data_IF_323557887758
#
_entry.id   IF_323557887758
#
_cell.length_a   1.000
_cell.length_b   1.000
_cell.length_c   1.000
_cell.angle_alpha   90.00
_cell.angle_beta   90.00
_cell.angle_gamma   90.00
#
_symmetry.space_group_name_H-M   'P 1'
#
loop_
_entity.id
_entity.type
_entity.pdbx_description
1 polymer ?
#
# COMPACT_ATOMS: atom_id res chain seq x y z
N UNK A 1 -10.75 39.08 13.97
CA UNK A 1 -11.21 37.59 14.25
C UNK A 1 -11.02 37.46 15.89
N UNK A 2 -11.60 37.74 17.00
CA UNK A 2 -11.27 37.71 18.17
C UNK A 2 -11.22 36.14 18.50
N UNK A 3 -10.11 35.74 19.11
CA UNK A 3 -9.59 34.59 19.69
C UNK A 3 -10.81 34.24 21.05
N UNK A 4 -11.75 33.68 20.98
CA UNK A 4 -12.53 33.19 22.03
C UNK A 4 -11.49 32.41 22.75
N UNK A 5 -10.93 32.77 24.12
CA UNK A 5 -10.68 31.54 24.95
C UNK A 5 -11.29 30.29 25.01
N UNK A 6 -11.40 29.32 24.83
CA UNK A 6 -12.09 28.12 24.62
C UNK A 6 -11.53 28.28 26.45
N UNK A 7 -12.35 27.97 27.68
CA UNK A 7 -12.17 27.63 28.54
C UNK A 7 -11.83 26.25 29.26
N UNK A 8 -10.78 26.18 28.23
CA UNK A 8 -10.84 24.24 28.88
C UNK A 8 -11.17 23.71 30.17
N UNK A 9 -12.36 23.30 30.24
CA UNK A 9 -12.67 22.06 31.54
C UNK A 9 -11.14 21.70 32.23
N UNK A 10 -11.09 21.60 33.37
CA UNK A 10 -10.48 21.09 34.11
C UNK A 10 -10.39 19.10 33.54
N UNK A 11 -9.38 18.14 33.25
CA UNK A 11 -9.70 17.04 33.22
C UNK A 11 -10.65 16.39 34.12
N UNK A 12 -11.46 15.61 33.97
CA UNK A 12 -12.33 14.80 34.75
C UNK A 12 -12.49 13.12 33.52
N UNK A 13 -11.28 12.49 34.25
CA UNK A 13 -11.18 11.31 33.66
C UNK A 13 -11.62 9.99 33.96
N UNK A 14 -12.52 9.29 33.25
CA UNK A 14 -13.32 8.22 33.63
C UNK A 14 -12.45 6.85 33.00
N UNK A 15 -11.88 5.60 33.22
CA UNK A 15 -10.89 4.50 32.83
C UNK A 15 -12.17 3.34 33.12
N UNK A 16 -12.32 3.38 31.56
CA UNK A 16 -13.38 1.80 31.47
C UNK A 16 -11.91 0.40 31.37
N UNK A 17 -12.40 -0.76 31.77
CA UNK A 17 -11.29 -1.72 31.58
C UNK A 17 -11.67 -3.02 31.29
N UNK A 18 -11.61 -3.05 30.09
CA UNK A 18 -12.25 -4.11 29.89
C UNK A 18 -11.53 -5.89 29.97
N UNK A 19 -12.02 -6.89 30.25
CA UNK A 19 -11.81 -8.34 30.44
C UNK A 19 -11.84 -9.20 29.15
N UNK A 20 -12.81 -8.30 27.85
CA UNK A 20 -12.54 -9.21 27.02
C UNK A 20 -12.42 -10.47 26.90
N UNK A 21 -13.65 -11.38 28.26
CA UNK A 21 -13.41 -12.10 28.57
C UNK A 21 -12.07 -12.92 28.95
N UNK A 22 -11.45 -14.04 28.64
CA UNK A 22 -9.99 -14.57 29.10
C UNK A 22 -9.25 -13.82 28.27
N UNK A 23 -9.72 -12.84 27.60
CA UNK A 23 -8.02 -12.45 26.56
C UNK A 23 -7.14 -11.59 27.43
N UNK A 24 -8.19 -10.95 28.27
CA UNK A 24 -7.24 -9.58 29.01
C UNK A 24 -7.27 -10.14 31.25
N UNK A 25 -8.42 -10.55 30.85
CA UNK A 25 -8.70 -10.88 32.83
C UNK A 25 -7.66 -12.16 33.02
N UNK A 26 -7.81 -13.04 31.62
CA UNK A 26 -7.06 -14.25 32.08
C UNK A 26 -5.22 -14.21 32.38
N UNK A 27 -4.85 -13.12 32.20
CA UNK A 27 -3.11 -12.75 32.38
C UNK A 27 -3.09 -11.69 33.30
N UNK A 28 -3.75 -10.57 32.76
CA UNK A 28 -3.85 -9.35 33.65
C UNK A 28 -4.52 -9.18 34.78
N UNK A 29 -3.51 -8.82 35.88
CA UNK A 29 -4.62 -8.64 37.02
C UNK A 29 -5.77 -7.42 37.32
N UNK A 30 -6.53 -7.38 36.59
CA UNK A 30 -7.97 -6.17 36.52
C UNK A 30 -7.72 -5.85 38.09
N UNK A 31 -7.80 -5.84 39.09
CA UNK A 31 -8.31 -5.63 40.65
C UNK A 31 -6.96 -4.20 40.64
N UNK A 32 -5.73 -5.03 40.57
CA UNK A 32 -4.57 -4.29 40.32
C UNK A 32 -4.71 -2.92 39.46
N UNK A 33 -5.16 -3.29 37.74
CA UNK A 33 -4.94 -2.24 37.17
C UNK A 33 -6.59 -1.40 37.50
N UNK A 34 -7.57 -1.39 38.46
CA UNK A 34 -8.08 -0.18 38.80
C UNK A 34 -7.92 0.35 40.30
N UNK A 35 -7.21 -0.32 40.99
CA UNK A 35 -6.91 -0.09 41.95
C UNK A 35 -5.53 1.12 41.83
N UNK A 36 -4.60 1.06 40.66
CA UNK A 36 -3.50 1.59 40.31
C UNK A 36 -4.83 2.63 39.11
N UNK A 37 -5.48 2.47 38.20
CA UNK A 37 -5.92 3.71 37.80
C UNK A 37 -6.33 4.76 38.87
N UNK A 38 -6.97 4.41 39.65
CA UNK A 38 -7.36 5.52 40.61
C UNK A 38 -6.70 6.41 41.37
N UNK A 39 -5.23 6.05 40.87
CA UNK A 39 -4.07 6.67 41.89
C UNK A 39 -3.62 8.10 40.80
N UNK A 40 -4.19 7.70 39.05
CA UNK A 40 -3.40 8.35 38.32
C UNK A 40 -4.17 10.11 38.26
N UNK A 41 -3.75 10.80 37.73
CA UNK A 41 -3.81 12.68 37.93
C UNK A 41 -4.82 12.11 37.13
N UNK A 42 -6.14 13.44 37.80
CA UNK A 42 -7.28 13.79 37.28
C UNK A 42 -7.95 12.40 36.76
N UNK A 43 -7.89 10.96 37.23
CA UNK A 43 -9.08 10.03 37.57
C UNK A 43 -9.98 10.03 38.45
N UNK A 44 -10.99 10.58 37.83
CA UNK A 44 -12.11 10.64 38.49
C UNK A 44 -13.38 9.44 39.21
N UNK A 45 -12.96 8.44 38.04
CA UNK A 45 -14.01 7.15 38.11
C UNK A 45 -13.31 6.17 37.32
N UNK A 46 -13.39 5.17 38.01
CA UNK A 46 -12.75 3.35 37.54
C UNK A 46 -13.79 2.78 37.33
N UNK A 47 -13.68 2.10 36.30
CA UNK A 47 -15.55 0.94 36.22
C UNK A 47 -14.02 -0.55 35.49
N UNK A 48 -14.82 -1.45 36.01
CA UNK A 48 -14.34 -3.01 34.67
C UNK A 48 -15.98 -3.62 34.41
N UNK A 49 -15.24 -4.11 33.31
CA UNK A 49 -16.50 -4.60 32.02
C UNK A 49 -16.28 -5.82 31.44
N UNK A 50 -16.44 -7.21 31.82
CA UNK A 50 -16.74 -8.42 30.69
C UNK A 50 -16.01 -8.17 29.06
N UNK A 51 -17.17 -7.11 28.55
CA UNK A 51 -17.17 -6.67 27.12
C UNK A 51 -17.49 -5.23 26.85
N UNK A 52 -16.73 -4.45 27.17
CA UNK A 52 -17.11 -3.05 27.30
C UNK A 52 -17.31 -2.71 25.62
N UNK A 53 -17.14 -2.93 24.51
CA UNK A 53 -17.48 -3.16 23.36
C UNK A 53 -19.21 -3.37 23.07
N UNK A 54 -19.68 -4.44 24.07
CA UNK A 54 -20.92 -4.49 23.81
C UNK A 54 -21.96 -3.75 24.63
N UNK A 55 -23.17 -3.87 24.23
CA UNK A 55 -24.39 -3.05 24.45
C UNK A 55 -24.24 -2.79 26.17
N UNK A 56 -24.51 -3.31 27.16
CA UNK A 56 -23.89 -3.02 28.47
C UNK A 56 -22.60 -2.43 28.91
N UNK A 57 -21.87 -3.02 28.02
CA UNK A 57 -20.25 -2.07 28.80
C UNK A 57 -20.80 -0.65 27.87
N UNK A 58 -21.32 -0.16 26.84
CA UNK A 58 -21.25 1.09 26.02
C UNK A 58 -22.04 1.89 26.91
N UNK A 59 -23.77 1.12 27.80
CA UNK A 59 -24.34 1.81 28.60
C UNK A 59 -23.55 2.50 29.95
N UNK A 60 -22.48 1.31 30.54
CA UNK A 60 -22.00 1.90 31.96
C UNK A 60 -20.88 3.44 31.15
N UNK A 61 -20.37 2.98 30.02
CA UNK A 61 -19.41 4.58 29.31
C UNK A 61 -20.74 6.18 29.64
N UNK A 62 -21.55 5.54 28.73
CA UNK A 62 -22.69 6.67 28.48
C UNK A 62 -23.16 6.96 30.53
N UNK A 63 -23.58 6.35 31.22
CA UNK A 63 -24.27 6.29 32.46
C UNK A 63 -22.61 6.91 33.48
N UNK A 64 -21.31 6.33 33.33
CA UNK A 64 -20.54 7.51 33.86
C UNK A 64 -19.77 8.62 33.53
N UNK A 65 -20.33 8.79 32.21
CA UNK A 65 -20.21 10.25 31.85
C UNK A 65 -20.96 11.16 32.01
N UNK A 66 -22.17 10.94 32.28
CA UNK A 66 -23.71 11.73 32.54
C UNK A 66 -23.26 11.66 34.73
N UNK A 67 -22.67 10.45 35.54
CA UNK A 67 -23.23 10.18 36.61
C UNK A 67 -21.82 11.11 37.27
N UNK A 68 -20.59 10.90 36.81
CA UNK A 68 -19.62 11.73 37.11
C UNK A 68 -19.32 13.15 36.78
N UNK A 69 -19.82 13.32 35.75
CA UNK A 69 -19.36 14.58 34.79
C UNK A 69 -17.95 14.57 34.01
N UNK A 70 -17.63 13.17 33.67
CA UNK A 70 -16.43 12.95 32.95
C UNK A 70 -16.36 14.00 31.30
N UNK A 71 -15.47 14.72 31.62
CA UNK A 71 -14.53 15.33 30.35
C UNK A 71 -13.95 14.87 29.64
N UNK A 72 -13.26 13.33 29.72
CA UNK A 72 -12.85 12.56 29.22
C UNK A 72 -12.58 11.13 29.50
N UNK A 73 -12.62 10.11 28.46
CA UNK A 73 -12.85 8.79 28.65
C UNK A 73 -11.82 8.22 28.10
N UNK A 74 -11.11 6.85 28.90
CA UNK A 74 -9.74 5.89 28.51
C UNK A 74 -11.24 4.44 28.60
N UNK A 75 -11.08 3.85 27.46
CA UNK A 75 -11.09 2.50 27.23
C UNK A 75 -9.81 1.57 27.10
N UNK A 76 -9.47 0.76 28.23
CA UNK A 76 -8.25 -0.02 28.20
C UNK A 76 -8.72 -1.45 27.67
N UNK A 77 -8.50 -1.59 26.49
CA UNK A 77 -9.11 -2.76 25.91
C UNK A 77 -8.18 -3.66 24.55
N UNK A 78 -9.06 -4.13 23.52
CA UNK A 78 -8.40 -4.54 22.05
C UNK A 78 -7.54 -3.38 21.91
N UNK A 79 -7.14 -3.66 20.68
CA UNK A 79 -6.51 -2.59 19.65
C UNK A 79 -7.89 -1.80 19.19
N UNK A 80 -7.37 -0.57 19.37
CA UNK A 80 -8.21 1.18 18.73
C UNK A 80 -8.43 0.67 17.03
N UNK A 81 -8.12 0.00 16.09
CA UNK A 81 -8.83 -0.51 15.06
C UNK A 81 -9.75 -1.34 15.05
N UNK A 82 -10.14 -2.09 15.93
CA UNK A 82 -11.62 -2.57 15.74
C UNK A 82 -12.78 -1.82 16.68
N UNK A 83 -12.67 -1.38 17.82
CA UNK A 83 -13.39 -0.66 18.06
C UNK A 83 -13.36 0.80 18.42
N UNK A 84 -12.77 1.41 17.85
CA UNK A 84 -12.59 3.01 18.71
C UNK A 84 -13.83 3.66 17.56
N UNK A 85 -14.43 3.65 16.27
CA UNK A 85 -15.36 3.89 16.53
C UNK A 85 -16.66 3.70 17.15
N UNK A 86 -16.67 2.79 17.89
CA UNK A 86 -18.01 2.18 18.14
C UNK A 86 -17.41 2.96 19.57
N UNK A 87 -16.30 3.01 20.23
CA UNK A 87 -16.48 4.11 21.78
C UNK A 87 -16.91 5.48 21.14
N UNK A 88 -16.08 6.03 19.93
CA UNK A 88 -16.19 7.15 19.67
C UNK A 88 -17.59 7.36 19.57
N UNK A 89 -18.43 6.62 19.16
CA UNK A 89 -20.02 7.07 18.80
C UNK A 89 -20.77 7.09 20.80
N UNK A 90 -20.17 5.60 21.33
CA UNK A 90 -20.84 5.95 22.39
C UNK A 90 -20.79 7.50 23.45
N UNK A 91 -19.28 7.87 23.30
CA UNK A 91 -19.43 9.00 24.11
C UNK A 91 -19.72 10.45 23.44
N UNK A 92 -20.25 10.33 22.15
CA UNK A 92 -20.99 11.42 21.39
C UNK A 92 -22.26 10.92 22.13
N UNK A 93 -23.13 9.85 21.88
CA UNK A 93 -24.21 9.89 22.13
C UNK A 93 -24.69 10.26 23.59
N UNK A 94 -23.43 10.24 24.71
CA UNK A 94 -23.57 10.83 26.02
C UNK A 94 -23.33 12.19 26.15
N UNK A 95 -23.21 13.01 25.01
CA UNK A 95 -22.92 14.45 25.11
C UNK A 95 -21.54 15.10 25.13
N UNK A 96 -20.61 13.62 24.97
CA UNK A 96 -18.79 14.19 24.84
C UNK A 96 -18.51 14.28 24.13
N UNK A 97 -17.79 15.39 23.36
CA UNK A 97 -16.79 15.58 22.15
C UNK A 97 -16.08 13.92 22.03
N UNK A 98 -16.66 13.29 20.83
CA UNK A 98 -15.96 12.27 20.55
C UNK A 98 -14.39 12.25 20.70
N UNK A 99 -13.40 14.05 20.41
CA UNK A 99 -12.04 13.92 20.48
C UNK A 99 -11.45 13.37 21.90
N UNK A 100 -12.57 13.63 22.94
CA UNK A 100 -12.01 13.47 24.30
C UNK A 100 -12.06 12.20 24.47
N UNK A 101 -11.79 11.72 23.92
CA UNK A 101 -11.67 9.59 24.25
C UNK A 101 -9.92 9.06 23.58
N UNK A 102 -9.93 8.45 24.46
CA UNK A 102 -8.35 7.64 23.93
C UNK A 102 -8.50 5.85 24.15
N UNK A 103 -7.73 5.18 23.80
CA UNK A 103 -7.95 3.83 23.81
C UNK A 103 -6.52 3.22 24.23
N UNK A 104 -6.46 2.59 25.75
CA UNK A 104 -5.86 1.75 26.18
C UNK A 104 -5.18 0.19 25.34
N UNK A 105 -4.33 0.32 24.37
CA UNK A 105 -4.19 -1.43 23.90
C UNK A 105 -3.64 -2.16 24.81
N UNK A 106 -4.44 -2.86 25.76
CA UNK A 106 -3.49 -3.97 26.76
C UNK A 106 -3.98 -5.46 26.44
N UNK A 107 -4.55 -5.66 25.25
CA UNK A 107 -4.75 -6.73 24.97
C UNK A 107 -3.52 -7.46 23.90
N UNK A 108 -3.24 -7.04 22.49
CA UNK A 108 -2.84 -6.96 21.43
C UNK A 108 -1.12 -6.43 22.21
N UNK A 109 -0.92 -5.46 22.52
CA UNK A 109 0.63 -4.72 22.82
C UNK A 109 0.67 -5.04 24.49
N UNK A 110 -0.23 -5.85 25.18
CA UNK A 110 0.14 -6.31 26.54
C UNK A 110 0.02 -8.12 26.32
N UNK A 111 -1.35 -8.16 26.92
CA UNK A 111 -1.76 -9.18 28.15
C UNK A 111 -1.29 -10.76 26.22
N UNK A 112 -1.97 -10.09 25.28
CA UNK A 112 -1.25 -11.76 24.02
C UNK A 112 0.38 -11.78 23.72
N UNK A 113 0.68 -10.34 24.11
CA UNK A 113 2.47 -10.30 23.85
C UNK A 113 3.15 -10.75 24.70
N UNK A 114 2.51 -11.17 26.41
CA UNK A 114 3.07 -11.71 27.19
C UNK A 114 2.39 -12.60 28.33
N UNK A 115 1.99 -14.04 27.21
CA UNK A 115 0.64 -14.80 27.71
C UNK A 115 1.32 -15.07 29.16
N UNK A 116 2.33 -15.76 29.66
CA UNK A 116 3.12 -16.66 30.77
C UNK A 116 3.62 -15.33 31.64
N UNK A 117 4.08 -14.14 31.87
CA UNK A 117 4.72 -13.35 32.35
C UNK A 117 3.52 -12.65 33.08
N UNK A 118 2.28 -12.85 33.95
CA UNK A 118 1.19 -12.08 34.38
C UNK A 118 1.53 -11.02 35.26
N UNK A 119 2.52 -11.44 35.86
CA UNK A 119 2.94 -9.33 36.66
C UNK A 119 3.60 -8.99 36.27
N UNK A 120 4.63 -9.02 35.15
CA UNK A 120 4.98 -8.17 33.96
C UNK A 120 4.06 -7.56 33.46
N UNK A 121 3.47 -8.55 32.69
CA UNK A 121 1.84 -8.08 31.85
C UNK A 121 1.08 -7.07 32.58
N UNK A 122 0.91 -6.83 34.12
CA UNK A 122 0.15 -6.24 34.53
C UNK A 122 0.90 -5.09 34.69
N UNK A 123 2.19 -4.91 35.07
CA UNK A 123 3.16 -4.19 35.55
C UNK A 123 2.78 -2.91 34.02
N UNK A 124 3.29 -3.55 32.85
CA UNK A 124 3.20 -2.71 31.55
C UNK A 124 2.07 -2.17 31.28
N UNK A 125 0.65 -3.07 31.63
CA UNK A 125 -0.64 -2.76 31.64
C UNK A 125 -1.21 -1.46 32.44
N UNK A 126 -0.39 -0.97 33.45
CA UNK A 126 -0.86 -0.14 33.55
C UNK A 126 0.19 0.89 33.65
N UNK A 127 1.49 0.97 32.88
CA UNK A 127 2.21 2.19 31.69
C UNK A 127 1.58 2.67 30.91
N UNK A 128 0.69 1.42 29.98
CA UNK A 128 0.09 1.64 29.00
C UNK A 128 -0.86 2.79 29.34
N UNK A 129 -1.75 2.42 31.06
CA UNK A 129 -2.90 3.22 30.97
C UNK A 129 -2.68 4.48 31.59
N UNK A 130 -0.93 4.75 32.18
CA UNK A 130 -0.83 5.97 32.79
C UNK A 130 -0.27 6.68 31.20
N UNK A 131 -0.21 6.43 30.57
CA UNK A 131 0.17 6.70 28.77
C UNK A 131 -1.00 7.56 28.26
N UNK A 132 -2.16 6.68 28.36
CA UNK A 132 -3.23 6.74 27.63
C UNK A 132 -3.98 7.94 28.48
N UNK A 133 -3.75 8.14 30.00
CA UNK A 133 -3.99 8.95 30.85
C UNK A 133 -2.96 10.54 30.55
N UNK A 134 -2.14 10.33 30.44
CA UNK A 134 -1.14 11.55 30.33
C UNK A 134 -1.29 12.21 29.02
N UNK A 135 -1.96 10.98 27.68
CA UNK A 135 -2.85 11.53 26.42
C UNK A 135 -3.74 12.16 26.76
N UNK A 136 -4.81 11.64 27.37
CA UNK A 136 -6.01 12.32 27.72
C UNK A 136 -6.15 13.44 28.26
N UNK A 137 -5.60 14.03 29.05
CA UNK A 137 -5.12 15.20 29.92
C UNK A 137 -4.93 16.11 28.79
N UNK A 138 -4.16 15.97 28.02
CA UNK A 138 -3.59 17.12 26.73
C UNK A 138 -5.09 17.12 25.82
N UNK A 139 -5.80 15.70 25.34
CA UNK A 139 -6.83 16.18 24.80
C UNK A 139 -7.54 17.36 24.31
N UNK A 140 -7.72 18.05 23.34
CA UNK A 140 -8.79 19.17 23.12
C UNK A 140 -10.28 18.77 22.07
N UNK A 141 -11.11 19.32 22.48
CA UNK A 141 -12.66 19.24 21.60
C UNK A 141 -11.88 19.79 20.30
N UNK A 142 -11.91 18.85 19.40
CA UNK A 142 -12.46 18.77 17.90
C UNK A 142 -13.78 19.12 17.34
N UNK A 143 -13.68 19.94 16.28
CA UNK A 143 -15.15 19.99 15.31
C UNK A 143 -14.98 19.21 14.37
N UNK A 144 -16.00 18.13 13.92
CA UNK A 144 -16.20 17.81 12.67
C UNK A 144 -16.46 18.67 11.76
N UNK A 145 -15.85 18.81 10.45
CA UNK A 145 -16.21 19.59 8.92
C UNK A 145 -16.22 19.06 8.17
N UNK A 146 -17.05 19.14 6.98
CA UNK A 146 -17.37 18.55 5.83
C UNK A 146 -16.56 19.32 4.50
N UNK A 147 -15.71 18.87 4.25
CA UNK A 147 -15.19 19.04 2.73
C UNK A 147 -16.11 18.59 1.31
N UNK A 148 -15.88 19.38 0.39
CA UNK A 148 -15.64 18.69 -0.89
C UNK A 148 -14.68 17.67 -1.45
N UNK A 149 -15.26 16.53 -1.77
CA UNK A 149 -14.76 15.88 -2.30
C UNK A 149 -14.70 15.32 -3.74
N UNK A 150 -13.40 15.57 -4.20
CA UNK A 150 -12.82 15.17 -6.24
C UNK A 150 -13.51 13.60 -6.22
N UNK A 151 -14.39 13.60 -6.88
CA UNK A 151 -14.81 12.59 -7.41
C UNK A 151 -13.65 11.51 -8.97
N UNK A 152 -12.64 11.64 -8.49
CA UNK A 152 -11.51 10.66 -9.15
C UNK A 152 -10.05 10.03 -8.15
N UNK A 153 -9.96 9.01 -8.66
CA UNK A 153 -8.89 8.54 -7.46
C UNK A 153 -7.74 8.50 -8.73
N UNK A 154 -6.65 8.42 -7.75
CA UNK A 154 -5.09 7.91 -8.71
C UNK A 154 -5.03 6.47 -8.06
N UNK A 155 -4.24 5.55 -8.29
CA UNK A 155 -3.91 4.53 -8.23
C UNK A 155 -1.98 4.59 -8.99
N UNK A 156 -0.77 4.34 -7.55
CA UNK A 156 0.45 4.46 -7.70
C UNK A 156 0.55 3.27 -8.05
N UNK A 157 1.34 2.71 -9.23
CA UNK A 157 1.44 1.32 -9.32
C UNK A 157 0.63 0.38 -10.12
N UNK A 158 1.01 0.11 -11.54
CA UNK A 158 0.21 -1.22 -12.36
C UNK A 158 0.42 -2.27 -12.30
N UNK A 159 0.85 -2.90 -11.28
CA UNK A 159 0.56 -4.33 -10.86
C UNK A 159 -0.25 -5.19 -10.26
N UNK A 160 -0.22 -6.07 -10.40
CA UNK A 160 -2.15 -6.74 -10.22
C UNK A 160 -3.05 -6.10 -9.06
N UNK A 161 -2.13 -5.35 -8.17
CA UNK A 161 -2.78 -5.02 -7.01
C UNK A 161 -3.78 -4.15 -7.36
N UNK A 162 -3.00 -2.77 -8.07
CA UNK A 162 -3.49 -1.41 -8.90
C UNK A 162 -4.40 -1.67 -9.73
N UNK A 163 -4.04 -2.70 -10.77
CA UNK A 163 -5.05 -3.39 -11.76
C UNK A 163 -6.38 -3.34 -10.69
N UNK A 164 -6.71 -4.21 -10.22
CA UNK A 164 -8.00 -4.50 -9.64
C UNK A 164 -8.68 -3.49 -8.90
N UNK A 165 -7.31 -2.40 -8.14
CA UNK A 165 -8.07 -1.66 -7.62
C UNK A 165 -8.81 -0.44 -8.52
N UNK A 166 -8.17 -0.41 -9.93
CA UNK A 166 -7.99 0.51 -10.53
C UNK A 166 -9.76 0.12 -11.59
N UNK A 167 -9.50 -1.27 -11.63
CA UNK A 167 -10.87 -1.76 -12.07
C UNK A 167 -12.25 -1.49 -11.46
N UNK A 168 -12.34 -1.44 -10.03
CA UNK A 168 -13.12 -1.91 -8.97
C UNK A 168 -13.81 -0.40 -8.67
N UNK A 169 -12.81 0.67 -8.54
CA UNK A 169 -13.09 2.48 -8.38
C UNK A 169 -13.70 2.55 -9.95
N UNK A 170 -13.41 1.82 -10.88
CA UNK A 170 -13.80 2.72 -12.33
C UNK A 170 -15.09 1.76 -12.77
N UNK A 171 -15.66 0.42 -11.84
CA UNK A 171 -16.50 0.26 -11.99
C UNK A 171 -18.02 0.76 -10.77
N UNK A 172 -17.58 1.33 -10.06
CA UNK A 172 -18.19 2.51 -9.35
C UNK A 172 -18.31 3.89 -9.75
N UNK A 173 -18.13 3.73 -10.86
CA UNK A 173 -18.30 5.24 -11.91
C UNK A 173 -17.35 6.32 -11.97
N UNK A 174 -16.50 5.99 -10.50
CA UNK A 174 -15.19 6.86 -10.74
C UNK A 174 -13.99 6.87 -11.72
N UNK A 175 -13.43 7.80 -12.21
CA UNK A 175 -12.48 8.61 -13.08
C UNK A 175 -11.09 7.96 -12.18
N UNK A 176 -10.32 6.97 -12.92
CA UNK A 176 -9.20 6.26 -12.43
C UNK A 176 -7.80 6.98 -13.10
N UNK A 177 -7.00 7.64 -12.42
CA UNK A 177 -5.86 7.50 -13.18
C UNK A 177 -5.09 6.49 -12.77
N UNK A 178 -4.25 5.09 -13.38
CA UNK A 178 -3.61 5.02 -12.90
C UNK A 178 -2.05 4.81 -13.30
N UNK A 179 -0.91 5.68 -12.87
CA UNK A 179 0.48 5.45 -12.89
C UNK A 179 1.27 4.37 -13.11
N UNK A 180 2.27 4.03 -13.63
CA UNK A 180 2.95 3.17 -13.78
C UNK A 180 4.43 3.51 -14.13
N UNK A 181 5.36 3.45 -13.69
CA UNK A 181 6.79 3.34 -13.70
C UNK A 181 7.11 2.68 -14.94
N UNK A 182 6.98 1.84 -15.04
CA UNK A 182 7.26 0.70 -16.09
C UNK A 182 6.36 1.75 -17.75
N UNK A 183 7.33 0.86 -18.67
CA UNK A 183 6.91 0.99 -19.83
C UNK A 183 5.19 0.67 -20.32
N UNK A 184 4.78 -1.02 -19.08
CA UNK A 184 3.74 -1.18 -19.34
C UNK A 184 3.00 -1.87 -17.95
N UNK A 185 2.25 -1.73 -18.04
CA UNK A 185 1.39 -2.17 -16.31
C UNK A 185 1.47 -3.53 -16.56
N UNK A 186 1.28 -4.11 -15.69
CA UNK A 186 1.76 -5.71 -15.09
C UNK A 186 2.45 -6.40 -13.71
N UNK A 187 3.05 -5.66 -13.77
CA UNK A 187 4.47 -5.57 -12.64
C UNK A 187 5.01 -7.29 -12.60
N UNK A 188 5.92 -7.34 -11.62
CA UNK A 188 6.06 -9.01 -10.96
C UNK A 188 4.96 -10.03 -11.82
N UNK A 189 3.74 -10.00 -11.30
CA UNK A 189 2.61 -10.88 -11.87
C UNK A 189 3.28 -11.69 -13.38
N UNK A 190 3.23 -10.30 -13.78
CA UNK A 190 3.62 -10.85 -15.67
C UNK A 190 5.03 -11.38 -15.41
N UNK A 191 5.79 -11.33 -15.00
CA UNK A 191 6.97 -11.87 -14.85
C UNK A 191 7.11 -13.51 -14.39
N UNK A 192 5.61 -13.63 -13.53
CA UNK A 192 5.58 -14.89 -13.08
C UNK A 192 5.52 -15.83 -14.08
N UNK A 193 5.63 -17.07 -13.82
CA UNK A 193 5.31 -18.25 -14.83
C UNK A 193 3.93 -18.86 -14.13
N UNK A 194 4.04 -18.97 -13.05
CA UNK A 194 2.96 -19.85 -12.30
C UNK A 194 2.25 -18.84 -11.19
N UNK A 195 1.03 -19.37 -10.76
CA UNK A 195 0.75 -18.29 -9.07
C UNK A 195 0.33 -19.73 -8.38
N UNK A 196 0.87 -19.23 -7.57
CA UNK A 196 0.86 -20.38 -6.30
C UNK A 196 -0.67 -20.42 -5.32
N UNK A 197 -1.26 -21.02 -4.64
CA UNK A 197 -1.03 -22.45 -4.88
C UNK A 197 -1.57 -23.05 -5.79
N UNK A 198 -2.30 -22.71 -6.65
CA UNK A 198 -3.29 -23.07 -7.59
C UNK A 198 -2.57 -23.85 -9.11
N UNK A 199 -1.23 -23.14 -9.36
CA UNK A 199 -0.28 -23.15 -10.53
C UNK A 199 -1.04 -22.86 -11.93
N UNK A 200 -2.15 -21.71 -11.47
CA UNK A 200 -2.37 -21.47 -13.39
C UNK A 200 -1.05 -20.79 -13.77
N UNK A 201 -1.53 -20.21 -15.21
CA UNK A 201 -0.50 -19.14 -16.15
C UNK A 201 -0.81 -17.90 -15.84
N UNK A 202 0.24 -17.23 -14.78
CA UNK A 202 -0.08 -15.75 -14.85
C UNK A 202 -0.50 -14.47 -15.57
N UNK A 203 0.55 -14.83 -16.69
CA UNK A 203 -0.38 -13.87 -17.61
C UNK A 203 -1.78 -14.51 -18.09
N UNK A 204 -2.17 -15.66 -17.95
CA UNK A 204 -3.49 -15.91 -18.34
C UNK A 204 -4.31 -15.23 -17.35
N UNK A 205 -4.39 -15.33 -16.45
CA UNK A 205 -5.00 -14.18 -15.45
C UNK A 205 -5.02 -13.14 -15.51
N UNK A 206 -4.02 -12.84 -15.44
CA UNK A 206 -3.58 -10.71 -15.57
C UNK A 206 -4.07 -9.97 -16.77
N UNK A 207 -3.33 -10.42 -17.96
CA UNK A 207 -3.61 -10.07 -19.34
C UNK A 207 -5.12 -9.90 -19.39
N UNK A 208 -5.91 -10.59 -19.19
CA UNK A 208 -7.60 -10.14 -19.92
C UNK A 208 -7.63 -8.52 -18.64
N UNK A 209 -7.36 -8.80 -17.95
CA UNK A 209 -7.88 -7.51 -16.43
C UNK A 209 -7.03 -6.46 -17.38
N UNK A 210 -5.53 -6.48 -17.40
CA UNK A 210 -4.92 -5.12 -18.19
C UNK A 210 -5.24 -4.75 -19.57
N UNK A 211 -6.02 -5.79 -20.66
CA UNK A 211 -6.86 -5.33 -21.58
C UNK A 211 -8.09 -4.38 -21.07
N UNK A 212 -8.75 -5.15 -20.33
CA UNK A 212 -10.12 -4.34 -19.72
C UNK A 212 -9.60 -3.18 -18.87
N UNK A 213 -8.73 -2.92 -18.33
CA UNK A 213 -8.20 -2.00 -17.82
C UNK A 213 -8.03 -0.87 -18.43
N UNK A 214 -7.30 -1.29 -20.03
CA UNK A 214 -6.94 0.03 -21.50
C UNK A 214 -8.45 -0.17 -21.82
N UNK A 215 -9.41 -1.11 -22.08
CA UNK A 215 -10.46 -0.47 -22.75
C UNK A 215 -11.49 -0.18 -21.97
N UNK A 216 -11.21 0.47 -20.63
CA UNK A 216 -12.11 1.00 -19.70
C UNK A 216 -12.56 2.25 -19.76
N UNK A 217 -13.67 3.40 -20.09
CA UNK A 217 -13.41 4.95 -20.43
C UNK A 217 -12.84 5.43 -19.08
N UNK A 218 -13.49 4.92 -17.69
CA UNK A 218 -13.37 5.32 -16.40
C UNK A 218 -11.89 5.26 -16.43
N UNK A 219 -11.12 4.35 -17.12
CA UNK A 219 -9.51 4.24 -16.77
C UNK A 219 -8.50 4.41 -17.69
N UNK A 220 -7.69 5.98 -16.95
CA UNK A 220 -6.51 6.85 -18.03
C UNK A 220 -4.99 5.91 -17.53
N UNK A 221 -4.11 4.86 -18.31
CA UNK A 221 -3.33 4.34 -17.78
C UNK A 221 -2.27 5.84 -18.14
N UNK A 222 -1.44 6.03 -17.30
CA UNK A 222 0.05 6.85 -16.98
C UNK A 222 1.17 5.98 -17.04
N UNK A 223 1.51 5.33 -18.18
CA UNK A 223 2.66 4.10 -18.27
C UNK A 223 3.80 5.40 -18.89
N UNK A 224 4.83 4.60 -18.43
CA UNK A 224 6.36 4.99 -18.08
C UNK A 224 6.46 6.60 -17.71
N UNK A 225 5.88 6.53 -16.44
CA UNK A 225 5.03 8.15 -16.00
C UNK A 225 5.30 7.72 -14.17
N UNK A 226 5.90 8.77 -13.15
CA UNK A 226 5.89 8.77 -12.17
C UNK A 226 5.62 9.46 -11.51
N UNK A 227 4.74 9.67 -9.94
CA UNK A 227 4.35 10.63 -9.13
C UNK A 227 5.69 11.85 -8.62
N UNK A 228 5.60 12.43 -9.68
CA UNK A 228 7.12 13.58 -8.79
C UNK A 228 6.85 14.43 -7.54
N UNK A 229 5.13 15.18 -7.33
CA UNK A 229 4.64 15.78 -6.41
C UNK A 229 3.41 15.11 -5.58
N UNK A 230 2.95 15.81 -4.79
CA UNK A 230 1.77 15.66 -3.80
C UNK A 230 1.49 16.64 -3.43
N UNK A 231 0.83 17.45 -3.40
CA UNK A 231 0.16 18.77 -2.38
C UNK A 231 -1.49 18.70 -2.10
N UNK A 232 -2.09 19.37 -1.17
CA UNK A 232 -3.90 19.19 -0.83
C UNK A 232 -3.99 18.69 0.44
N UNK A 233 -5.18 17.61 0.33
CA UNK A 233 -5.90 17.32 1.87
C UNK A 233 -6.43 16.14 1.04
N UNK A 234 -7.09 15.16 2.33
CA UNK A 234 -8.01 14.29 2.35
C UNK A 234 -9.17 14.76 1.66
N UNK A 235 -9.37 13.94 0.36
CA UNK A 235 -10.31 14.46 -0.56
C UNK A 235 -9.81 15.36 -1.66
N UNK A 236 -9.08 16.30 -1.92
CA UNK A 236 -8.39 17.07 -2.16
C UNK A 236 -7.42 17.20 -2.85
N UNK A 237 -6.74 16.06 -3.71
CA UNK A 237 -5.27 15.95 -3.91
C UNK A 237 -4.77 16.49 -4.96
N UNK A 238 -3.63 17.51 -5.09
CA UNK A 238 -2.99 17.73 -6.24
C UNK A 238 -1.61 17.37 -6.68
N UNK A 239 -1.85 16.40 -7.56
CA UNK A 239 -0.66 15.58 -8.40
C UNK A 239 0.08 15.61 -9.50
N UNK A 240 1.51 15.82 -9.37
CA UNK A 240 1.89 15.89 -10.75
C UNK A 240 2.51 14.97 -10.94
N UNK A 241 2.37 14.38 -12.30
CA UNK A 241 2.60 13.21 -12.80
C UNK A 241 3.75 13.49 -13.73
N UNK A 242 4.85 12.76 -13.95
CA UNK A 242 6.33 13.04 -14.95
C UNK A 242 5.88 11.59 -15.76
N UNK A 243 5.69 12.15 -17.31
CA UNK A 243 5.71 11.16 -18.13
C UNK A 243 6.77 11.65 -19.18
N UNK A 244 7.92 10.21 -18.72
CA UNK A 244 9.06 9.88 -19.51
C UNK A 244 8.62 9.51 -20.97
N UNK A 245 9.77 10.40 -21.66
CA UNK A 245 9.88 10.42 -23.29
C UNK A 245 10.11 8.58 -23.43
N UNK A 246 9.09 8.32 -24.15
CA UNK A 246 9.54 6.87 -25.04
C UNK A 246 9.88 6.96 -26.40
N UNK A 247 10.36 7.92 -26.35
CA UNK A 247 10.59 8.64 -28.10
C UNK A 247 9.73 7.86 -29.21
N UNK A 248 8.98 7.14 -28.60
CA UNK A 248 7.79 6.99 -29.69
C UNK A 248 6.21 7.60 -29.17
N UNK A 249 5.61 8.07 -30.91
CA UNK A 249 4.68 8.41 -30.42
C UNK A 249 3.48 6.89 -30.49
N UNK A 250 2.83 7.16 -29.22
CA UNK A 250 2.01 5.85 -28.47
C UNK A 250 0.31 5.64 -29.90
N UNK A 251 -0.19 7.12 -30.12
CA UNK A 251 -0.97 6.81 -31.11
C UNK A 251 -0.81 6.12 -32.54
N UNK A 252 0.76 6.42 -32.85
CA UNK A 252 0.73 6.22 -34.10
C UNK A 252 1.82 4.72 -34.35
N UNK A 253 2.15 4.10 -32.99
CA UNK A 253 2.74 2.88 -32.85
C UNK A 253 1.83 1.61 -33.01
N UNK A 254 1.76 0.48 -33.93
CA UNK A 254 0.94 -0.36 -34.03
C UNK A 254 1.38 -1.28 -33.25
N UNK A 255 2.38 -1.16 -32.60
CA UNK A 255 3.33 -2.29 -32.30
C UNK A 255 3.69 -3.73 -32.78
N UNK A 256 4.13 -3.60 -34.37
CA UNK A 256 4.30 -4.57 -35.70
C UNK A 256 5.82 -5.06 -35.17
N UNK A 257 6.67 -4.45 -34.59
CA UNK A 257 7.63 -5.12 -33.92
C UNK A 257 9.08 -4.83 -34.99
N UNK A 258 8.78 -4.45 -36.33
CA UNK A 258 9.83 -4.44 -37.26
C UNK A 258 10.93 -3.22 -36.98
N UNK A 259 10.63 -2.05 -35.84
CA UNK A 259 11.88 -1.26 -35.15
C UNK A 259 12.54 -1.72 -34.46
N UNK A 260 12.15 -2.94 -33.75
CA UNK A 260 13.25 -4.01 -32.86
C UNK A 260 14.14 -4.70 -33.71
N UNK A 261 13.49 -5.77 -34.89
CA UNK A 261 14.12 -6.73 -35.53
C UNK A 261 15.03 -5.90 -36.12
N UNK A 262 15.32 -4.25 -36.58
CA UNK A 262 16.32 -3.82 -37.14
C UNK A 262 16.97 -3.30 -36.68
N UNK A 263 16.51 -3.20 -35.53
CA UNK A 263 17.93 -1.95 -34.35
C UNK A 263 18.80 -2.92 -33.84
N UNK A 264 20.39 -3.20 -34.64
CA UNK A 264 21.17 -3.12 -34.26
C UNK A 264 22.30 -3.83 -33.03
N UNK A 265 21.60 -3.00 -32.06
CA UNK A 265 22.38 -2.88 -30.54
C UNK A 265 21.05 -3.73 -29.64
N UNK A 266 21.82 -4.39 -28.52
CA UNK A 266 21.36 -5.67 -27.88
C UNK A 266 22.09 -5.43 -26.53
N UNK A 267 21.28 -5.14 -25.39
CA UNK A 267 21.83 -4.99 -23.99
C UNK A 267 21.13 -6.10 -22.76
N UNK A 268 21.57 -5.52 -21.85
CA UNK A 268 20.77 -6.69 -20.84
C UNK A 268 19.48 -6.37 -20.26
N UNK A 269 18.59 -7.50 -20.53
CA UNK A 269 17.16 -7.13 -20.61
C UNK A 269 17.15 -7.55 -18.52
N UNK A 270 17.14 -6.64 -18.21
CA UNK A 270 16.06 -6.16 -16.53
C UNK A 270 14.95 -6.91 -16.70
N UNK A 271 13.97 -6.82 -17.55
CA UNK A 271 12.60 -7.08 -17.47
C UNK A 271 13.02 -9.10 -17.25
N UNK A 272 14.16 -9.65 -17.64
CA UNK A 272 14.81 -10.55 -17.59
C UNK A 272 15.32 -11.02 -16.53
N UNK A 273 15.37 -10.27 -15.89
CA UNK A 273 16.60 -10.70 -14.59
C UNK A 273 17.83 -10.58 -15.35
N UNK A 274 18.22 -10.10 -16.27
CA UNK A 274 19.37 -9.61 -17.49
C UNK A 274 20.06 -11.28 -18.01
N UNK A 275 18.84 -12.39 -17.56
CA UNK A 275 19.46 -13.61 -18.15
C UNK A 275 18.83 -13.86 -19.47
N UNK A 276 18.82 -12.37 -20.23
CA UNK A 276 18.87 -12.23 -21.68
C UNK A 276 19.25 -10.98 -22.00
N UNK A 277 18.93 -10.97 -23.30
CA UNK A 277 19.15 -9.23 -23.98
C UNK A 277 17.94 -8.76 -24.34
N UNK A 278 17.44 -7.43 -24.70
CA UNK A 278 17.00 -6.86 -25.20
C UNK A 278 17.52 -5.86 -26.54
N UNK A 279 16.66 -5.72 -27.10
CA UNK A 279 17.24 -4.32 -28.84
C UNK A 279 16.79 -3.09 -27.24
N UNK A 280 17.32 -2.22 -27.83
CA UNK A 280 17.45 -0.22 -27.84
C UNK A 280 15.89 0.01 -27.55
N UNK A 281 15.54 -0.80 -29.06
CA UNK A 281 13.53 -0.07 -28.87
C UNK A 281 13.22 -1.63 -28.87
N UNK A 282 12.28 -1.66 -27.90
CA UNK A 282 11.74 -3.01 -27.52
C UNK A 282 10.36 -2.50 -26.52
N UNK A 283 9.80 -3.40 -26.41
CA UNK A 283 8.50 -3.85 -25.46
C UNK A 283 9.20 -4.49 -24.40
N UNK A 284 8.37 -4.97 -23.04
CA UNK A 284 9.29 -5.25 -22.05
C UNK A 284 8.51 -6.67 -21.91
N UNK A 285 7.33 -6.94 -22.93
CA UNK A 285 7.04 -8.36 -22.89
C UNK A 285 6.05 -8.76 -24.33
N UNK A 286 5.25 -9.29 -24.58
CA UNK A 286 4.41 -9.60 -25.94
C UNK A 286 3.13 -9.07 -25.46
N UNK A 287 2.49 -9.12 -24.09
CA UNK A 287 1.21 -8.86 -24.02
C UNK A 287 1.11 -7.30 -23.34
N UNK A 288 1.94 -6.92 -23.07
CA UNK A 288 2.59 -5.34 -23.09
C UNK A 288 0.95 -4.52 -23.24
N UNK A 289 0.84 -3.39 -21.91
CA UNK A 289 0.16 -2.98 -21.99
C UNK A 289 0.36 -1.39 -21.41
N UNK A 290 0.82 -0.38 -22.43
CA UNK A 290 0.02 -0.14 -24.32
C UNK A 290 1.35 -0.99 -24.34
N UNK A 291 0.60 -1.74 -25.91
CA UNK A 291 1.95 -2.39 -26.44
C UNK A 291 2.44 -1.03 -27.33
N UNK A 292 3.35 -0.59 -26.89
CA UNK A 292 3.98 0.91 -27.84
C UNK A 292 5.43 0.54 -27.13
N UNK A 293 6.59 0.85 -28.43
CA UNK A 293 7.61 0.38 -28.14
C UNK A 293 8.16 1.84 -27.31
N UNK A 294 9.61 1.37 -26.76
CA UNK A 294 9.90 2.32 -25.99
C UNK A 294 11.74 2.26 -26.30
N UNK A 295 12.54 3.69 -26.90
CA UNK A 295 13.63 3.63 -27.28
C UNK A 295 14.50 3.81 -25.94
N UNK A 296 15.12 2.96 -25.42
CA UNK A 296 16.43 3.36 -24.22
C UNK A 296 17.55 4.33 -24.95
N UNK A 297 17.67 5.13 -24.50
CA UNK A 297 18.42 6.12 -25.00
C UNK A 297 20.03 6.14 -24.53
N UNK A 298 20.26 5.21 -23.50
CA UNK A 298 21.27 4.89 -23.01
C UNK A 298 22.43 4.21 -23.29
N UNK A 299 21.31 3.16 -24.12
CA UNK A 299 22.25 2.32 -25.20
C UNK A 299 21.76 2.38 -26.63
N UNK A 300 21.02 3.66 -27.37
CA UNK A 300 20.70 4.00 -28.44
C UNK A 300 21.94 4.57 -29.22
N UNK A 301 22.50 4.04 -30.27
CA UNK A 301 23.71 4.61 -30.86
C UNK A 301 22.64 5.67 -32.05
N UNK A 302 21.75 6.05 -32.09
CA UNK A 302 21.04 6.78 -32.67
C UNK A 302 21.37 6.61 -34.87
N UNK A 303 21.08 5.66 -34.76
CA UNK A 303 21.42 4.94 -36.28
C UNK A 303 20.24 5.39 -37.15
N UNK A 304 19.04 5.71 -36.34
CA UNK A 304 17.78 5.96 -37.15
C UNK A 304 17.68 4.81 -38.20
N UNK A 305 17.95 3.81 -38.13
CA UNK A 305 17.14 2.56 -38.72
C UNK A 305 15.63 2.17 -38.47
N UNK A 306 15.16 2.35 -37.47
CA UNK A 306 13.89 2.48 -36.77
C UNK A 306 12.94 3.32 -37.31
N UNK A 307 13.54 4.60 -37.92
CA UNK A 307 12.91 5.45 -38.79
C UNK A 307 12.49 4.96 -40.09
N UNK A 308 13.13 4.90 -40.19
CA UNK A 308 13.17 4.30 -41.98
C UNK A 308 12.32 2.98 -41.88
N UNK A 309 12.13 1.92 -41.10
CA UNK A 309 11.28 1.07 -41.14
C UNK A 309 9.80 1.03 -41.07
N UNK A 310 9.88 2.03 -40.00
CA UNK A 310 8.65 3.00 -39.52
C UNK A 310 7.77 3.20 -40.97
N UNK A 311 8.17 4.13 -41.61
CA UNK A 311 8.02 4.86 -43.02
C UNK A 311 6.88 5.42 -42.16
N UNK A 312 5.90 5.68 -43.24
CA UNK A 312 4.43 6.13 -43.44
C UNK A 312 3.85 6.18 -41.60
N UNK A 313 3.76 5.33 -40.89
CA UNK A 313 3.51 5.51 -39.48
C UNK A 313 4.12 6.28 -38.91
N UNK A 314 4.97 6.85 -38.84
CA UNK A 314 5.43 8.29 -38.73
C UNK A 314 5.56 8.08 -36.68
N UNK A 315 6.02 7.21 -36.37
CA UNK A 315 5.83 7.02 -34.97
C UNK A 315 7.10 7.15 -34.11
N UNK A 316 8.31 7.01 -34.83
CA UNK A 316 9.44 6.88 -34.22
C UNK A 316 9.57 9.08 -33.75
N UNK A 317 10.01 9.60 -32.58
CA UNK A 317 10.80 11.32 -32.15
C UNK A 317 11.20 11.14 -30.94
N UNK A 318 12.72 11.39 -31.79
CA UNK A 318 13.92 11.64 -30.76
C UNK A 318 13.41 12.62 -30.20
N UNK A 319 13.34 13.56 -30.82
CA UNK A 319 12.82 15.36 -29.95
C UNK A 319 12.03 15.07 -28.66
N UNK A 320 11.33 14.07 -28.32
CA UNK A 320 10.59 14.34 -27.32
C UNK A 320 11.14 14.69 -25.96
N UNK A 321 10.50 15.12 -25.19
CA UNK A 321 10.70 15.43 -24.11
C UNK A 321 10.10 15.27 -22.87
N UNK A 322 10.21 15.00 -21.36
CA UNK A 322 9.67 14.39 -19.97
C UNK A 322 8.51 15.59 -19.94
N UNK A 323 7.11 15.22 -19.86
CA UNK A 323 5.61 16.31 -20.02
C UNK A 323 5.40 15.82 -18.25
N UNK A 324 5.33 17.23 -17.82
CA UNK A 324 4.05 17.23 -16.87
C UNK A 324 3.22 17.55 -17.03
N UNK A 325 2.38 16.22 -16.24
CA UNK A 325 0.89 16.34 -16.45
C UNK A 325 0.31 17.07 -14.53
N UNK A 326 -0.40 17.29 -14.30
CA UNK A 326 -1.18 18.20 -12.88
C UNK A 326 -2.49 17.19 -13.35
N UNK A 327 -3.00 16.91 -11.72
CA UNK A 327 -4.03 16.16 -12.01
C UNK A 327 -4.40 16.30 -10.72
N UNK A 328 -6.54 16.65 -10.24
CA UNK A 328 -7.00 16.69 -8.95
C UNK A 328 -7.78 15.53 -8.73
N UNK A 329 -7.15 14.86 -7.77
CA UNK A 329 -8.02 13.58 -7.03
C UNK A 329 -8.41 13.39 -5.67
N UNK A 330 -9.37 12.79 -5.02
CA UNK A 330 -9.90 13.28 -4.07
C UNK A 330 -9.29 11.74 -3.28
N UNK A 331 -9.05 10.78 -3.97
CA UNK A 331 -8.04 9.37 -3.19
C UNK A 331 -6.83 8.92 -3.79
N UNK A 332 -5.35 8.44 -3.04
CA UNK A 332 -4.56 8.35 -3.74
C UNK A 332 -4.50 6.66 -3.11
N UNK A 333 -4.12 5.44 -4.10
CA UNK A 333 -3.90 4.17 -3.44
C UNK A 333 -3.09 4.05 -4.18
N UNK A 334 -2.02 3.66 -2.92
CA UNK A 334 -0.73 3.11 -3.11
C UNK A 334 -0.35 2.03 -3.81
N UNK A 335 0.30 1.49 -4.62
CA UNK A 335 -0.20 -0.33 -4.86
C UNK A 335 1.54 -0.61 -5.58
N UNK A 336 2.74 0.28 -5.31
CA UNK A 336 3.86 0.11 -5.61
C UNK A 336 4.61 -1.51 -6.07
N UNK A 337 3.84 -2.58 -4.91
CA UNK A 337 4.60 -3.93 -5.32
C UNK A 337 5.65 -4.03 -4.19
N UNK A 338 6.43 -5.02 -4.56
CA UNK A 338 7.63 -4.71 -3.45
C UNK A 338 8.69 -5.21 -4.53
N UNK A 339 10.49 -5.25 -3.91
CA UNK A 339 11.57 -4.99 -4.57
C UNK A 339 11.51 -6.65 -4.67
N UNK A 340 12.70 -7.25 -5.12
CA UNK A 340 13.63 -8.28 -5.04
C UNK A 340 14.54 -8.50 -3.98
N UNK A 341 14.55 -8.91 -3.25
CA UNK A 341 15.86 -9.41 -2.08
C UNK A 341 16.95 -10.10 -2.91
N UNK A 342 18.26 -9.33 -3.32
CA UNK A 342 19.13 -10.28 -3.45
C UNK A 342 20.08 -10.26 -2.22
N UNK A 343 20.35 -11.50 -1.97
CA UNK A 343 21.59 -11.39 -1.00
C UNK A 343 23.04 -11.84 -1.28
N UNK A 344 23.47 -10.58 -1.97
CA UNK A 344 24.97 -10.30 -2.12
C UNK A 344 25.98 -10.37 -0.70
N UNK A 345 25.04 -9.82 0.52
CA UNK A 345 25.57 -9.30 1.82
C UNK A 345 25.35 -10.80 2.81
N UNK A 346 24.69 -12.07 1.91
CA UNK A 346 24.37 -12.78 3.23
C UNK A 346 25.08 -14.22 2.51
N UNK A 347 26.66 -14.49 2.93
CA UNK A 347 26.98 -15.79 2.49
C UNK A 347 26.50 -17.06 2.41
N UNK A 348 25.43 -17.53 3.65
CA UNK A 348 24.82 -18.36 3.35
C UNK A 348 24.21 -19.00 2.55
N UNK A 349 23.76 -17.63 1.46
CA UNK A 349 23.14 -18.29 0.24
C UNK A 349 24.20 -18.45 -0.62
N UNK A 350 25.45 -17.20 -0.92
CA UNK A 350 26.33 -17.88 -2.31
C UNK A 350 25.57 -17.06 -3.42
N UNK A 351 24.79 -16.45 -3.36
CA UNK A 351 24.25 -15.44 -4.37
C UNK A 351 25.44 -14.58 -4.53
N UNK A 352 25.67 -14.14 -6.37
CA UNK A 352 26.39 -13.66 -6.86
C UNK A 352 28.09 -13.56 -6.64
N UNK A 353 28.18 -15.34 -5.85
CA UNK A 353 29.37 -16.13 -5.77
C UNK A 353 29.43 -17.23 -6.45
N UNK A 354 27.80 -17.64 -6.71
CA UNK A 354 28.35 -19.33 -7.37
C UNK A 354 27.27 -19.01 -8.69
N UNK A 355 27.24 -18.86 -9.72
CA UNK A 355 26.84 -18.45 -10.86
C UNK A 355 25.54 -19.30 -11.01
N UNK A 356 24.78 -20.60 -10.68
CA UNK A 356 23.81 -20.95 -10.33
C UNK A 356 22.99 -21.08 -9.16
N UNK A 357 23.19 -20.03 -8.31
CA UNK A 357 22.69 -19.85 -7.00
C UNK A 357 21.36 -18.63 -7.46
N UNK A 358 20.01 -18.63 -8.12
CA UNK A 358 19.15 -17.46 -8.47
C UNK A 358 18.24 -17.19 -7.65
N UNK A 359 17.32 -16.01 -7.70
CA UNK A 359 16.48 -15.72 -6.83
C UNK A 359 14.67 -16.49 -7.52
N UNK A 360 14.17 -16.23 -6.90
CA UNK A 360 12.87 -17.15 -7.07
C UNK A 360 12.54 -16.41 -8.36
N UNK A 361 12.89 -15.19 -8.70
CA UNK A 361 11.70 -14.47 -9.86
C UNK A 361 12.99 -14.54 -11.25
N UNK A 362 14.51 -14.99 -10.85
CA UNK A 362 15.60 -15.31 -11.86
C UNK A 362 14.69 -17.14 -12.40
N UNK A 363 14.31 -17.80 -11.77
CA UNK A 363 14.00 -19.26 -11.87
C UNK A 363 12.18 -18.95 -12.88
N UNK A 364 11.46 -17.82 -12.45
CA UNK A 364 10.22 -17.95 -12.98
C UNK A 364 10.42 -17.51 -14.23
N UNK A 365 11.83 -16.41 -14.91
CA UNK A 365 11.85 -16.35 -15.74
C UNK A 365 12.35 -18.01 -16.90
N UNK A 366 13.30 -17.82 -15.84
CA UNK A 366 14.27 -19.15 -16.84
C UNK A 366 12.60 -20.28 -17.28
N UNK A 367 11.67 -20.75 -16.56
CA UNK A 367 11.05 -21.89 -16.83
C UNK A 367 9.10 -21.12 -17.29
N UNK A 368 9.25 -19.64 -17.73
CA UNK A 368 8.30 -19.16 -18.73
C UNK A 368 8.53 -19.43 -20.13
N UNK A 369 7.68 -20.12 -21.01
CA UNK A 369 7.94 -20.44 -22.19
C UNK A 369 8.16 -18.67 -23.18
N UNK A 370 7.88 -17.71 -22.44
CA UNK A 370 8.45 -16.53 -23.03
C UNK A 370 9.62 -15.99 -22.87
N UNK A 371 9.92 -16.59 -21.69
CA UNK A 371 11.48 -16.24 -21.22
C UNK A 371 12.65 -16.37 -22.33
N UNK A 372 14.22 -16.13 -21.29
CA UNK A 372 15.01 -15.91 -22.09
C UNK A 372 15.57 -17.28 -22.62
N UNK A 373 15.05 -18.10 -22.12
CA UNK A 373 15.51 -19.89 -22.18
C UNK A 373 13.86 -20.35 -23.50
N UNK A 374 13.15 -20.20 -23.51
CA UNK A 374 11.90 -20.78 -23.88
C UNK A 374 11.04 -21.67 -22.96
N UNK A 375 11.61 -21.77 -22.02
CA UNK A 375 10.95 -22.34 -20.70
C UNK A 375 11.96 -23.20 -20.43
N UNK A 376 13.07 -23.55 -20.58
CA UNK A 376 13.97 -24.46 -20.26
C UNK A 376 14.85 -24.14 -19.69
N UNK A 377 14.81 -24.76 -18.11
CA UNK A 377 15.95 -24.88 -16.65
C UNK A 377 17.42 -24.84 -17.40
N UNK A 378 18.13 -23.83 -17.52
CA UNK A 378 19.60 -23.88 -18.12
C UNK A 378 20.60 -23.64 -16.42
N UNK A 379 21.23 -24.48 -16.47
CA UNK A 379 22.68 -23.35 -15.45
C UNK A 379 23.21 -22.58 -16.20
N UNK A 380 23.40 -21.51 -15.50
CA UNK A 380 23.85 -20.13 -15.60
C UNK A 380 25.68 -20.23 -16.22
N UNK A 381 26.08 -21.13 -15.70
CA UNK A 381 27.74 -21.66 -15.16
C UNK A 381 28.05 -22.46 -16.57
N UNK A 382 27.64 -23.04 -17.75
CA UNK A 382 27.51 -24.00 -18.90
C UNK A 382 26.42 -24.06 -19.54
N UNK A 383 25.26 -23.73 -19.67
CA UNK A 383 24.40 -23.33 -20.44
C UNK A 383 23.83 -24.91 -20.54
N UNK A 384 23.83 -26.05 -19.67
CA UNK A 384 23.47 -27.42 -19.61
C UNK A 384 22.10 -27.34 -18.28
N UNK A 385 21.08 -28.74 -18.79
CA UNK A 385 20.39 -28.41 -17.91
C UNK A 385 20.66 -28.75 -16.06
N UNK A 386 20.48 -28.79 -15.25
CA UNK A 386 21.07 -28.97 -13.98
C UNK A 386 20.78 -30.59 -13.84
N UNK A 387 21.68 -31.52 -13.18
CA UNK A 387 21.69 -32.71 -12.86
C UNK A 387 20.54 -33.15 -11.37
N UNK A 388 19.88 -34.12 -11.25
CA UNK A 388 19.20 -34.12 -10.08
C UNK A 388 20.18 -34.59 -8.97
#
# INVERSE_FOLDING_TARGET
>A
MSQTEVLYEEPRIGVFICHCGLNIAGILDIGQLMEYSQTLPDVVFVKENRYTCADPGQEEIRKGIVEHNLTRVIVAACSPRMHEPTFRTTVEEAGLNPFLFEMANIREMCSWAHPHEKEKATEKAKEIINMAVAKARLLKPLTKFKVPVTNRALIIGGGIAGINAALDLANMGYKVYLVERDESIGGHMAQLDKTFPTLDCSICIEGPKMVEVSRNPNIEILSFAEVVHVDGYIGNFKVKVRRNPRYVIAKNCTGCGECADICPVEYPNAWEMNLGTRRSISVPFPQAVPLVFTINKDHCIECYKCVDVCGARNAIDFEQEPEEVEIEVGTITVATGCDIYYPYDDPRYGYGKYSNVITALELERLINAAGPTGGEVIRSSDGQHPHS
#
